data_IF_273329514721
#
_entry.id   IF_273329514721
#
_cell.length_a   1.000
_cell.length_b   1.000
_cell.length_c   1.000
_cell.angle_alpha   90.00
_cell.angle_beta   90.00
_cell.angle_gamma   90.00
#
_symmetry.space_group_name_H-M   'P 1'
#
loop_
_entity.id
_entity.type
_entity.pdbx_description
1 polymer ?
#
# COMPACT_ATOMS: atom_id res chain seq x y z
N UNK A 1 11.57 -33.20 0.23
CA UNK A 1 11.57 -31.94 0.57
C UNK A 1 10.98 -30.74 0.28
N UNK A 2 10.23 -30.35 0.47
CA UNK A 2 9.98 -28.83 -0.47
C UNK A 2 10.83 -27.77 -0.30
N UNK A 3 12.10 -27.92 -1.12
CA UNK A 3 12.60 -26.70 -0.94
C UNK A 3 12.68 -25.49 -1.53
N UNK A 4 12.94 -24.93 -0.93
CA UNK A 4 12.70 -22.97 -1.45
C UNK A 4 13.27 -23.19 -2.59
N UNK A 5 12.32 -22.72 -4.04
CA UNK A 5 12.78 -22.71 -5.17
C UNK A 5 13.62 -20.92 -4.66
N UNK A 6 14.95 -20.88 -5.44
CA UNK A 6 15.69 -19.91 -5.40
C UNK A 6 14.65 -18.59 -6.26
N UNK A 7 14.41 -19.27 -7.21
CA UNK A 7 13.85 -18.47 -8.50
C UNK A 7 12.07 -17.85 -8.17
N UNK A 8 11.75 -18.12 -6.66
CA UNK A 8 10.42 -17.69 -5.99
C UNK A 8 11.01 -16.73 -4.90
N UNK A 9 12.13 -16.54 -5.12
CA UNK A 9 12.99 -15.34 -3.47
C UNK A 9 12.93 -13.85 -4.05
N UNK A 10 12.89 -13.62 -5.50
CA UNK A 10 13.12 -12.46 -5.95
C UNK A 10 12.42 -10.99 -5.58
N UNK A 11 10.81 -11.33 -4.85
CA UNK A 11 10.31 -10.32 -4.47
C UNK A 11 10.66 -10.07 -3.47
N UNK A 12 11.65 -10.34 -2.71
CA UNK A 12 12.25 -10.32 -1.65
C UNK A 12 13.32 -8.97 -1.40
N UNK A 13 13.83 -9.07 -2.67
CA UNK A 13 14.45 -7.35 -3.09
C UNK A 13 13.64 -6.10 -3.04
N UNK A 14 11.95 -6.18 -3.00
CA UNK A 14 11.50 -5.40 -2.94
C UNK A 14 11.46 -4.51 -1.55
N UNK A 15 10.87 -5.86 -0.87
CA UNK A 15 11.24 -5.56 0.56
C UNK A 15 12.80 -4.95 1.50
N UNK A 16 13.38 -5.55 0.98
CA UNK A 16 15.08 -4.77 1.46
C UNK A 16 15.23 -3.52 0.90
N UNK A 17 14.79 -3.22 -0.38
CA UNK A 17 14.95 -1.77 -0.76
C UNK A 17 13.62 -0.86 -0.39
N UNK A 18 12.36 -1.58 0.40
CA UNK A 18 11.50 -0.79 0.62
C UNK A 18 11.70 -0.41 1.90
N UNK A 19 11.97 -1.75 3.13
CA UNK A 19 12.59 -1.06 4.40
C UNK A 19 13.81 0.09 4.31
N UNK A 20 15.11 -0.37 3.60
CA UNK A 20 16.21 0.71 3.17
C UNK A 20 15.43 1.99 3.07
N UNK A 21 13.95 2.19 2.30
CA UNK A 21 13.70 3.67 2.16
C UNK A 21 13.04 4.36 3.56
N UNK A 22 12.30 3.35 4.07
CA UNK A 22 11.12 3.28 5.18
C UNK A 22 11.79 3.81 6.53
N UNK A 23 13.45 3.18 6.91
CA UNK A 23 13.34 3.29 7.94
C UNK A 23 14.10 4.55 8.30
N UNK A 24 15.25 5.36 7.05
CA UNK A 24 15.70 6.37 7.79
C UNK A 24 15.20 7.54 8.22
N UNK A 25 13.51 7.86 7.81
CA UNK A 25 12.81 8.85 8.46
C UNK A 25 12.63 8.69 9.82
N UNK A 26 12.95 7.61 10.27
CA UNK A 26 12.33 7.12 11.83
C UNK A 26 13.70 7.19 13.27
N UNK A 27 15.16 6.93 11.76
CA UNK A 27 16.17 6.84 12.70
C UNK A 27 16.80 8.08 12.95
N UNK A 28 15.94 9.33 12.02
CA UNK A 28 17.00 10.23 12.15
C UNK A 28 16.42 11.50 11.74
N UNK A 29 15.82 11.74 13.42
CA UNK A 29 14.83 12.16 13.67
C UNK A 29 15.38 13.75 12.82
N UNK A 30 16.58 14.62 13.23
CA UNK A 30 16.56 15.76 13.02
C UNK A 30 16.49 15.97 11.43
N UNK A 31 16.33 14.93 10.92
CA UNK A 31 15.86 15.01 9.09
C UNK A 31 14.89 14.53 8.86
N UNK A 32 13.93 14.48 9.76
CA UNK A 32 12.70 14.04 9.11
C UNK A 32 11.85 14.75 8.15
N UNK A 33 11.54 15.97 8.22
CA UNK A 33 10.95 16.68 7.55
C UNK A 33 11.76 16.49 5.59
N UNK A 34 13.00 16.48 5.99
CA UNK A 34 13.82 16.25 4.64
C UNK A 34 13.31 14.46 3.73
N UNK A 35 13.64 13.82 4.68
CA UNK A 35 13.42 12.54 4.60
C UNK A 35 12.15 12.07 4.55
N UNK A 36 11.38 12.81 4.49
CA UNK A 36 9.65 12.12 4.60
C UNK A 36 9.30 11.91 3.32
N UNK A 37 9.91 12.02 2.07
CA UNK A 37 9.19 12.01 0.68
C UNK A 37 9.88 10.62 0.80
N UNK A 38 10.76 10.08 1.11
CA UNK A 38 11.25 8.68 1.04
C UNK A 38 10.23 7.16 1.61
N UNK A 39 8.88 7.74 2.45
CA UNK A 39 8.29 6.96 3.06
C UNK A 39 7.23 6.23 1.60
N UNK A 40 7.18 7.37 0.85
CA UNK A 40 6.27 7.17 -0.59
C UNK A 40 7.06 5.50 -1.29
N UNK A 41 8.02 6.23 -1.79
CA UNK A 41 8.83 4.85 -2.95
C UNK A 41 8.89 4.08 -1.34
N UNK A 42 8.93 3.98 -0.58
CA UNK A 42 9.66 2.49 0.55
C UNK A 42 7.94 2.31 0.78
N UNK A 43 6.88 2.42 1.10
CA UNK A 43 5.35 1.67 0.38
C UNK A 43 5.10 1.49 -0.37
N UNK A 44 5.41 1.87 -1.98
CA UNK A 44 5.32 1.15 -3.09
C UNK A 44 6.25 0.05 -2.93
N UNK A 45 7.19 0.12 -2.65
CA UNK A 45 7.85 -1.46 -3.17
C UNK A 45 7.45 -2.15 -2.07
N UNK A 46 7.08 -1.99 -0.99
CA UNK A 46 6.20 -2.81 0.30
C UNK A 46 5.44 -3.78 -0.35
N UNK A 47 4.21 -2.86 -0.90
CA UNK A 47 3.12 -3.39 -1.69
C UNK A 47 3.56 -4.39 -2.71
N UNK A 48 4.46 -3.84 -3.60
CA UNK A 48 4.87 -4.55 -4.86
C UNK A 48 5.40 -6.33 -4.18
N UNK A 49 6.24 -5.91 -3.12
CA UNK A 49 7.14 -6.54 -2.52
C UNK A 49 5.85 -7.85 -2.26
N UNK A 50 4.64 -7.44 -1.39
CA UNK A 50 3.68 -8.33 -0.93
C UNK A 50 2.76 -8.62 -2.36
N UNK A 51 2.42 -7.87 -3.38
CA UNK A 51 2.00 -8.56 -4.65
C UNK A 51 2.72 -9.20 -5.41
N UNK A 52 3.53 -9.15 -5.48
CA UNK A 52 4.50 -10.39 -6.29
C UNK A 52 5.22 -11.64 -5.17
N UNK A 53 5.18 -11.81 -4.15
CA UNK A 53 5.26 -12.57 -3.18
C UNK A 53 4.25 -13.60 -3.45
N UNK A 54 2.91 -13.25 -3.30
CA UNK A 54 1.58 -13.42 -3.90
C UNK A 54 1.86 -14.51 -4.92
N UNK A 55 1.95 -13.41 -6.19
CA UNK A 55 1.89 -14.07 -7.62
C UNK A 55 2.78 -15.24 -7.38
N UNK A 56 3.96 -15.02 -7.33
CA UNK A 56 5.26 -15.90 -6.92
C UNK A 56 4.95 -17.39 -6.01
N UNK A 57 4.04 -17.38 -5.34
CA UNK A 57 3.94 -18.67 -4.29
C UNK A 57 3.00 -19.05 -5.04
N UNK A 58 1.94 -18.63 -5.02
CA UNK A 58 0.57 -19.05 -5.47
C UNK A 58 0.19 -19.25 -7.22
N UNK A 59 1.26 -19.00 -8.23
CA UNK A 59 1.47 -19.30 -9.53
C UNK A 59 0.16 -18.16 -9.95
N UNK A 60 -0.54 -17.73 -9.36
CA UNK A 60 -1.60 -17.02 -10.10
C UNK A 60 -1.77 -15.45 -10.74
N UNK A 61 -0.46 -15.63 -11.32
CA UNK A 61 -0.50 -14.53 -12.14
C UNK A 61 -1.73 -13.79 -13.06
N UNK A 62 -2.91 -14.13 -13.07
CA UNK A 62 -4.10 -13.62 -13.59
C UNK A 62 -4.63 -12.64 -12.71
N UNK A 63 -4.28 -12.43 -11.62
CA UNK A 63 -4.59 -11.63 -9.94
C UNK A 63 -3.61 -10.57 -10.61
N UNK A 64 -2.56 -10.24 -11.30
CA UNK A 64 -2.41 -9.04 -11.89
C UNK A 64 -2.84 -7.90 -12.26
N UNK A 65 -3.74 -8.49 -13.02
CA UNK A 65 -4.98 -7.48 -13.97
C UNK A 65 -5.82 -6.94 -12.91
N UNK A 66 -6.04 -7.23 -11.55
CA UNK A 66 -6.47 -6.16 -10.52
C UNK A 66 -5.79 -5.54 -9.76
N UNK A 67 -4.59 -6.36 -9.05
CA UNK A 67 -3.77 -6.32 -8.26
C UNK A 67 -2.85 -5.17 -8.26
N UNK A 68 -2.70 -4.42 -9.24
CA UNK A 68 -1.79 -3.68 -10.00
C UNK A 68 -2.37 -2.15 -9.13
N UNK A 69 -3.79 -2.38 -9.49
CA UNK A 69 -4.46 -0.97 -8.81
C UNK A 69 -3.85 -0.67 -7.33
N UNK A 70 -3.71 -1.41 -6.33
CA UNK A 70 -3.12 -1.26 -5.12
C UNK A 70 -1.48 -0.56 -5.32
N UNK A 71 -1.04 -0.13 -6.44
CA UNK A 71 0.18 0.31 -6.28
C UNK A 71 -0.27 2.02 -6.16
N UNK A 72 -1.18 2.63 -6.37
CA UNK A 72 -1.24 4.14 -6.42
C UNK A 72 -2.39 4.18 -4.92
N UNK A 73 -2.60 2.72 -4.60
CA UNK A 73 -3.18 3.29 -3.15
C UNK A 73 -2.00 2.86 -2.48
N UNK A 74 -0.94 2.51 -2.05
CA UNK A 74 0.42 2.53 -1.53
C UNK A 74 0.93 3.81 -1.75
N UNK A 75 1.15 4.44 -2.57
CA UNK A 75 1.33 5.53 -3.03
C UNK A 75 1.22 6.69 -2.16
N UNK A 76 -0.34 6.66 -2.77
CA UNK A 76 -1.66 7.44 -1.36
C UNK A 76 -0.87 7.29 -0.15
N UNK A 77 -0.92 6.23 0.56
CA UNK A 77 -0.90 5.89 1.74
C UNK A 77 0.66 6.28 2.51
N UNK A 78 1.27 6.35 1.59
CA UNK A 78 3.11 6.64 1.64
C UNK A 78 2.57 8.28 1.85
N UNK A 79 2.26 9.10 1.09
CA UNK A 79 1.81 10.06 0.95
C UNK A 79 0.96 11.08 2.18
N UNK A 80 0.16 9.97 2.86
CA UNK A 80 -0.89 10.32 3.56
C UNK A 80 0.40 10.28 5.19
N UNK A 81 0.98 9.74 5.34
CA UNK A 81 1.84 9.31 6.31
C UNK A 81 3.11 10.35 5.86
N UNK A 82 3.84 10.45 4.78
CA UNK A 82 4.83 11.45 4.52
C UNK A 82 4.31 12.88 5.27
N UNK A 83 2.95 13.28 4.95
CA UNK A 83 2.75 14.21 5.34
C UNK A 83 2.72 14.70 6.14
N UNK A 84 1.90 13.98 7.65
CA UNK A 84 1.86 13.95 8.78
C UNK A 84 3.20 13.95 9.51
N UNK A 85 4.47 12.87 8.63
CA UNK A 85 5.78 12.94 9.37
C UNK A 85 6.28 14.05 8.99
N UNK A 86 5.90 14.54 8.03
CA UNK A 86 6.54 15.92 7.52
C UNK A 86 6.51 17.58 7.57
N UNK A 87 4.97 17.06 8.28
CA UNK A 87 3.92 18.60 8.29
C UNK A 87 3.69 19.36 6.89
N UNK A 88 3.61 18.68 6.07
CA UNK A 88 3.36 19.46 4.90
C UNK A 88 2.28 19.68 4.42
N UNK A 89 0.95 19.68 5.51
CA UNK A 89 0.01 20.47 5.46
C UNK A 89 -1.29 19.48 5.24
N UNK A 90 -2.49 19.91 5.05
CA UNK A 90 -3.76 19.16 5.02
C UNK A 90 -4.09 18.52 3.69
N UNK A 91 -3.50 19.80 3.16
CA UNK A 91 -3.56 19.54 1.34
C UNK A 91 -2.77 18.25 1.10
N UNK A 92 -1.88 17.81 0.98
CA UNK A 92 -0.81 16.14 1.16
C UNK A 92 -1.64 15.10 1.64
N UNK A 93 -1.93 15.13 2.97
CA UNK A 93 -2.60 14.38 3.26
C UNK A 93 -3.94 13.95 2.93
N UNK A 94 -4.67 15.23 1.89
CA UNK A 94 -6.06 14.78 1.81
C UNK A 94 -5.62 14.12 0.44
N UNK A 95 -4.75 14.45 -0.35
CA UNK A 95 -4.59 14.27 -1.99
C UNK A 95 -4.64 12.89 -1.88
N UNK A 96 -3.09 12.48 -0.75
CA UNK A 96 -2.71 10.64 0.00
C UNK A 96 -4.17 9.56 -0.02
N UNK A 97 -5.27 10.42 1.13
CA UNK A 97 -6.48 9.76 1.47
C UNK A 97 -7.12 9.44 0.23
N UNK A 98 -7.29 10.41 -0.73
CA UNK A 98 -8.02 10.51 -2.29
C UNK A 98 -7.56 9.53 -3.10
N UNK A 99 -6.31 9.89 -3.35
CA UNK A 99 -5.79 8.87 -4.34
C UNK A 99 -5.60 6.74 -3.76
N UNK A 100 -5.21 6.88 -2.32
CA UNK A 100 -5.81 5.63 -1.59
C UNK A 100 -7.16 4.95 -1.94
N UNK A 101 -7.90 5.59 -1.17
CA UNK A 101 -9.75 5.63 -1.27
C UNK A 101 -9.99 5.29 -3.01
N UNK A 102 -9.50 5.93 -3.46
CA UNK A 102 -9.96 5.79 -5.43
C UNK A 102 -9.22 4.26 -5.94
N UNK A 103 -7.99 3.90 -5.79
CA UNK A 103 -7.19 3.05 -6.21
C UNK A 103 -7.92 2.15 -5.71
N UNK A 104 -8.01 1.65 -4.32
CA UNK A 104 -8.67 0.72 -3.73
C UNK A 104 -10.57 0.55 -4.41
N UNK A 105 -11.25 1.47 -4.74
CA UNK A 105 -12.32 1.43 -5.29
C UNK A 105 -12.26 0.45 -6.72
N UNK A 106 -11.05 1.28 -7.25
CA UNK A 106 -10.64 0.49 -8.45
C UNK A 106 -10.25 -0.78 -8.99
N UNK A 107 -9.23 -1.02 -7.66
CA UNK A 107 -8.79 -2.14 -7.46
C UNK A 107 -10.30 -3.97 -6.86
N UNK A 108 -11.01 -2.60 -6.07
CA UNK A 108 -12.35 -4.03 -5.94
C UNK A 108 -13.43 -4.16 -6.99
N UNK A 109 -13.13 -3.45 -7.96
CA UNK A 109 -14.03 -3.18 -9.49
C UNK A 109 -13.59 -3.82 -10.20
N UNK A 110 -12.15 -4.12 -10.30
CA UNK A 110 -11.20 -4.80 -11.36
C UNK A 110 -10.94 -6.09 -10.90
N UNK A 111 -11.78 -6.38 -9.46
CA UNK A 111 -11.54 -7.81 -8.64
C UNK A 111 -12.69 -8.51 -8.83
N UNK A 112 -13.68 -7.72 -8.84
CA UNK A 112 -15.48 -8.09 -9.14
C UNK A 112 -14.80 -8.59 -10.71
N UNK A 113 -14.96 -8.12 -11.67
CA UNK A 113 -14.35 -8.38 -12.95
C UNK A 113 -13.91 -9.24 -13.30
N UNK A 114 -12.65 -9.33 -12.66
CA UNK A 114 -11.36 -9.87 -13.64
C UNK A 114 -11.01 -11.05 -13.00
N UNK A 115 -11.38 -11.03 -11.45
CA UNK A 115 -10.64 -12.05 -10.73
C UNK A 115 -11.45 -13.53 -10.35
N UNK A 116 -12.33 -13.23 -11.43
CA UNK A 116 -12.51 -14.95 -11.18
C UNK A 116 -13.18 -15.74 -9.60
N UNK A 117 -12.61 -16.42 -9.83
CA UNK A 117 -12.86 -17.21 -8.55
C UNK A 117 -11.62 -17.84 -7.61
N UNK A 118 -10.72 -16.67 -7.86
CA UNK A 118 -9.54 -16.47 -7.20
C UNK A 118 -9.57 -16.23 -5.84
N UNK A 119 -8.76 -16.37 -5.16
CA UNK A 119 -9.04 -16.48 -3.31
C UNK A 119 -8.91 -14.69 -3.00
N UNK A 120 -7.86 -14.02 -3.73
CA UNK A 120 -7.46 -12.24 -3.57
C UNK A 120 -9.13 -11.37 -3.82
N UNK A 121 -9.58 -12.40 -5.64
CA UNK A 121 -10.83 -11.77 -5.58
C UNK A 121 -12.19 -11.79 -4.77
N UNK A 122 -12.11 -13.19 -4.19
CA UNK A 122 -13.05 -12.83 -3.16
C UNK A 122 -12.62 -12.33 -1.66
N UNK A 123 -11.41 -11.72 -1.42
CA UNK A 123 -11.08 -10.99 -0.54
C UNK A 123 -11.07 -9.18 -0.48
N UNK A 124 -11.31 -8.82 -1.92
CA UNK A 124 -11.27 -7.70 -2.49
C UNK A 124 -12.71 -6.89 -1.59
N UNK A 125 -13.85 -7.18 -1.46
CA UNK A 125 -14.97 -6.76 -0.68
C UNK A 125 -14.47 -6.22 0.75
N UNK A 126 -13.64 -7.39 1.49
CA UNK A 126 -13.55 -6.99 2.64
C UNK A 126 -11.96 -6.12 2.95
N UNK A 127 -11.26 -5.63 2.26
CA UNK A 127 -10.54 -5.12 2.17
C UNK A 127 -10.85 -3.64 1.99
N UNK A 128 -11.94 -3.45 1.04
CA UNK A 128 -12.78 -2.41 0.85
C UNK A 128 -13.67 -1.72 2.34
N UNK A 129 -14.14 -2.77 2.67
CA UNK A 129 -14.72 -2.34 3.88
C UNK A 129 -14.15 -1.66 5.60
N UNK A 130 -12.94 -2.79 5.35
CA UNK A 130 -11.93 -2.24 6.38
C UNK A 130 -11.58 -0.69 6.22
N UNK A 131 -11.36 -0.60 5.23
CA UNK A 131 -10.44 0.47 4.22
C UNK A 131 -11.76 1.95 4.56
N UNK A 132 -12.94 1.70 4.34
CA UNK A 132 -14.02 2.39 4.33
C UNK A 132 -14.38 2.85 6.11
N UNK A 133 -13.92 1.42 7.25
CA UNK A 133 -13.86 1.60 8.38
C UNK A 133 -12.86 2.49 8.75
N UNK A 134 -11.59 2.51 8.30
CA UNK A 134 -10.73 2.98 8.83
C UNK A 134 -10.64 4.60 8.31
N UNK A 135 -11.16 4.92 6.95
CA UNK A 135 -11.22 6.55 6.71
C UNK A 135 -12.58 6.78 7.56
N UNK A 136 -13.17 6.05 7.81
CA UNK A 136 -14.67 6.73 8.78
C UNK A 136 -14.18 7.34 9.74
N UNK A 137 -13.15 6.10 10.67
CA UNK A 137 -12.82 6.15 11.81
C UNK A 137 -11.78 7.64 11.77
N UNK A 138 -10.66 7.75 10.72
CA UNK A 138 -9.81 8.67 11.09
C UNK A 138 -10.72 10.16 10.67
N UNK A 139 -12.15 10.10 10.10
CA UNK A 139 -12.67 11.26 10.01
C UNK A 139 -13.66 11.69 11.28
N UNK A 140 -13.70 10.84 11.72
CA UNK A 140 -14.39 10.75 13.33
C UNK A 140 -13.46 11.76 14.18
N UNK A 141 -12.28 11.21 13.96
CA UNK A 141 -11.15 11.33 15.14
C UNK A 141 -11.02 13.00 14.99
N UNK A 142 -10.82 13.46 13.70
CA UNK A 142 -10.55 14.88 13.20
C UNK A 142 -11.71 15.80 13.84
N UNK A 143 -13.00 15.49 13.98
CA UNK A 143 -13.95 16.49 14.20
C UNK A 143 -14.13 17.01 15.36
N UNK A 144 -13.14 16.00 16.29
CA UNK A 144 -13.61 16.26 17.80
C UNK A 144 -12.26 16.87 18.15
N UNK A 145 -11.67 18.03 17.63
CA UNK A 145 -10.23 18.49 18.08
C UNK A 145 -10.59 20.31 17.51
N UNK A 146 -11.51 20.10 16.81
CA UNK A 146 -12.39 22.27 16.50
C UNK A 146 -13.36 22.24 17.69
#
# INVERSE_FOLDING_TARGET
MPGIDLGSMWPGMFFAVGLALLLPPWILPSHRQALAGLIIPGMLLLVLGFIFTYLAITDDWDSWAYTWALIPASVGAGLWIAARFGFWGPGASTVGLWMMAGSLVAFAIFAAFLGGEGPLAKGAPLALIALGVIVTFTALVRTRSD
#
